data_IF_312551335966
#
_entry.id   IF_312551335966
#
_cell.length_a   1.000
_cell.length_b   1.000
_cell.length_c   1.000
_cell.angle_alpha   90.00
_cell.angle_beta   90.00
_cell.angle_gamma   90.00
#
_symmetry.space_group_name_H-M   'P 1'
#
loop_
_entity.id
_entity.type
_entity.pdbx_description
1 polymer ?
#
# COMPACT_ATOMS: atom_id res chain seq x y z
N UNK A 1 -18.97 -5.28 9.27
CA UNK A 1 -17.63 -4.54 9.89
C UNK A 1 -17.07 -4.53 8.39
N UNK A 2 -16.24 -2.99 7.95
CA UNK A 2 -14.94 -2.89 6.98
C UNK A 2 -14.03 -3.41 7.26
N UNK A 3 -13.34 -4.08 6.40
CA UNK A 3 -11.79 -4.70 6.80
C UNK A 3 -11.29 -3.27 6.22
N UNK A 4 -9.90 -2.86 7.14
CA UNK A 4 -9.00 -2.09 6.45
C UNK A 4 -8.44 -2.57 5.78
N UNK A 5 -8.13 -2.01 4.35
CA UNK A 5 -7.07 -2.71 3.86
C UNK A 5 -5.93 -1.16 3.63
N UNK A 6 -4.55 -1.51 4.25
CA UNK A 6 -3.52 -1.17 4.98
C UNK A 6 -2.35 -1.03 4.19
N UNK A 7 -1.81 -0.32 3.19
CA UNK A 7 -0.39 -0.59 2.79
C UNK A 7 0.40 0.60 3.24
N UNK A 8 1.67 -0.24 4.11
CA UNK A 8 2.37 0.64 4.52
C UNK A 8 4.11 0.77 4.73
N UNK A 9 4.65 0.72 2.63
CA UNK A 9 5.51 0.71 2.00
C UNK A 9 6.63 2.18 2.47
N UNK A 10 7.84 1.60 2.70
CA UNK A 10 8.61 2.69 3.10
C UNK A 10 9.76 2.98 1.90
N UNK A 11 9.53 3.77 1.38
CA UNK A 11 10.13 4.12 -0.21
C UNK A 11 11.66 4.48 0.48
N UNK A 12 12.26 3.55 -0.17
CA UNK A 12 13.75 3.08 -0.38
C UNK A 12 13.97 1.67 0.86
N UNK A 13 13.52 1.28 1.35
CA UNK A 13 13.54 0.08 1.78
C UNK A 13 12.47 -0.79 1.45
N UNK A 14 11.28 -1.23 1.77
CA UNK A 14 10.00 -2.26 1.37
C UNK A 14 9.32 -1.43 -0.13
N UNK A 15 9.64 -0.39 -0.37
CA UNK A 15 8.97 0.55 -1.38
C UNK A 15 9.88 1.09 -2.41
N UNK A 16 9.79 1.28 -4.00
CA UNK A 16 10.87 2.29 -4.52
C UNK A 16 11.09 3.47 -4.06
N UNK A 17 12.41 3.69 -3.54
CA UNK A 17 13.11 4.84 -3.42
C UNK A 17 12.00 6.03 -4.38
N UNK A 18 11.94 5.93 -5.43
CA UNK A 18 11.34 6.97 -6.33
C UNK A 18 9.85 7.22 -5.50
N UNK A 19 9.36 8.09 -5.09
CA UNK A 19 8.41 8.84 -4.33
C UNK A 19 7.02 8.02 -5.00
N UNK A 20 7.43 8.42 -6.48
CA UNK A 20 6.20 8.22 -7.23
C UNK A 20 5.58 6.59 -7.33
N UNK A 21 6.99 5.93 -7.06
CA UNK A 21 7.11 4.32 -7.61
C UNK A 21 6.59 3.82 -6.25
N UNK A 22 6.73 4.63 -4.85
CA UNK A 22 6.28 4.41 -3.83
C UNK A 22 4.89 4.24 -3.37
N UNK A 23 3.93 5.74 -4.07
CA UNK A 23 2.91 5.62 -3.91
C UNK A 23 2.12 4.59 -4.55
N UNK A 24 2.81 4.34 -6.41
CA UNK A 24 2.05 3.60 -7.07
C UNK A 24 2.09 2.08 -6.48
N UNK A 25 3.38 1.42 -5.53
CA UNK A 25 3.44 0.27 -5.11
C UNK A 25 1.76 0.01 -3.78
N UNK A 26 1.82 1.34 -3.24
CA UNK A 26 0.93 1.44 -2.00
C UNK A 26 -0.29 1.05 -2.57
N UNK A 27 -0.80 2.45 -3.59
CA UNK A 27 -2.06 2.04 -4.56
C UNK A 27 -2.26 0.29 -4.98
N UNK A 28 -1.01 -0.35 -5.53
CA UNK A 28 -1.46 -1.57 -6.18
C UNK A 28 -2.05 -2.64 -4.83
N UNK A 29 -1.08 -2.46 -3.44
CA UNK A 29 -1.43 -3.15 -2.76
C UNK A 29 -2.88 -3.41 -2.25
N UNK A 30 -3.39 -1.69 -1.68
CA UNK A 30 -5.30 -2.03 -1.68
C UNK A 30 -5.70 -1.98 -2.31
N UNK A 31 -5.41 -2.35 -3.66
CA UNK A 31 -6.08 -2.26 -4.78
C UNK A 31 -6.53 -3.52 -4.96
N UNK A 32 -5.03 -4.82 -4.72
CA UNK A 32 -5.25 -6.13 -4.81
C UNK A 32 -5.95 -6.80 -3.66
N UNK A 33 -6.06 -5.96 -2.45
CA UNK A 33 -6.54 -6.33 -1.08
C UNK A 33 -8.54 -5.67 -1.74
N UNK A 34 -8.87 -4.97 -2.44
CA UNK A 34 -10.32 -4.92 -2.58
C UNK A 34 -11.02 -5.81 -3.46
N UNK A 35 -9.80 -6.52 -4.49
CA UNK A 35 -10.32 -7.58 -5.58
C UNK A 35 -10.90 -8.50 -4.25
N UNK A 36 -9.70 -8.98 -3.41
CA UNK A 36 -9.91 -9.85 -2.56
C UNK A 36 -10.73 -10.16 -1.84
N UNK A 37 -11.57 -9.04 -0.90
CA UNK A 37 -12.87 -8.68 -0.41
C UNK A 37 -13.53 -8.92 -1.07
N UNK A 38 -14.04 -8.70 -2.23
CA UNK A 38 -15.04 -8.58 -3.00
C UNK A 38 -14.91 -10.56 -3.92
N UNK A 39 -14.10 -10.64 -4.10
CA UNK A 39 -13.52 -12.21 -4.11
C UNK A 39 -14.21 -13.36 -3.16
N UNK A 40 -13.67 -12.73 -2.05
CA UNK A 40 -14.62 -13.54 -0.80
C UNK A 40 -15.87 -13.46 -0.90
N UNK A 41 -16.43 -11.99 -0.51
CA UNK A 41 -17.75 -12.05 -0.20
C UNK A 41 -17.93 -11.10 -1.42
N UNK A 42 -18.96 -10.98 -2.24
CA UNK A 42 -19.29 -9.98 -3.03
C UNK A 42 -19.68 -8.78 -2.27
N UNK A 43 -19.46 -7.90 -2.98
CA UNK A 43 -19.71 -6.25 -2.18
C UNK A 43 -19.56 -6.35 -1.04
N UNK A 44 -18.40 -7.06 -0.37
CA UNK A 44 -17.67 -6.81 0.64
C UNK A 44 -17.26 -5.55 1.01
N UNK A 45 -17.27 -4.72 2.05
CA UNK A 45 -17.33 -3.48 2.15
C UNK A 45 -15.57 -3.33 2.63
N UNK A 46 -14.70 -2.33 2.26
CA UNK A 46 -13.37 -2.29 2.32
C UNK A 46 -13.04 -1.02 2.29
N UNK A 47 -12.18 -0.35 2.96
CA UNK A 47 -11.70 0.50 3.34
C UNK A 47 -9.86 0.84 3.02
N UNK A 48 -9.83 1.90 1.83
CA UNK A 48 -8.31 2.22 1.53
C UNK A 48 -7.78 3.00 2.46
N UNK A 49 -6.52 2.69 2.59
CA UNK A 49 -4.76 3.35 3.57
C UNK A 49 -4.24 2.99 3.36
N UNK A 50 -3.79 3.88 2.44
CA UNK A 50 -2.63 4.25 1.31
C UNK A 50 -1.87 4.72 2.74
N UNK A 51 -0.69 4.58 3.36
CA UNK A 51 0.30 5.25 4.29
C UNK A 51 1.90 4.85 3.61
N UNK A 52 2.01 5.57 2.75
CA UNK A 52 3.55 5.29 2.43
C UNK A 52 4.35 6.32 3.08
N UNK A 53 5.61 5.96 3.41
CA UNK A 53 6.65 6.86 4.36
C UNK A 53 7.81 7.16 3.28
N UNK A 54 8.73 7.38 4.24
CA UNK A 54 10.18 7.66 3.41
C UNK A 54 11.11 6.89 4.54
N UNK A 55 11.73 6.22 3.76
CA UNK A 55 12.98 5.78 5.11
C UNK A 55 14.20 6.83 5.04
N UNK A 56 14.40 7.28 6.22
CA UNK A 56 15.58 7.98 6.43
C UNK A 56 16.39 7.43 6.22
N UNK A 57 17.42 6.50 5.15
CA UNK A 57 18.41 5.46 4.42
C UNK A 57 19.56 6.69 4.39
N UNK A 58 20.36 7.26 5.29
CA UNK A 58 21.75 8.23 4.74
C UNK A 58 22.72 7.01 3.64
N UNK A 59 21.94 7.19 1.97
CA UNK A 59 22.58 7.00 1.15
C UNK A 59 24.15 7.66 0.85
N UNK A 60 25.23 6.46 1.40
CA UNK A 60 26.07 6.50 1.61
C UNK A 60 26.50 6.82 0.06
N UNK A 61 27.36 7.32 -0.79
CA UNK A 61 27.93 8.48 -1.82
C UNK A 61 28.44 6.94 -2.90
#
# INVERSE_FOLDING_TARGET
MPVLLLSAGQAGATSPAALARCVVQAVAEVLAGLVYVNAVKERGPGNVGTWPFVSDLAQEP
#
